data_IF_236047527400
#
_entry.id   IF_236047527400
#
_cell.length_a   1.000
_cell.length_b   1.000
_cell.length_c   1.000
_cell.angle_alpha   90.00
_cell.angle_beta   90.00
_cell.angle_gamma   90.00
#
_symmetry.space_group_name_H-M   'P 1'
#
loop_
_entity.id
_entity.type
_entity.pdbx_description
1 polymer ?
#
# COMPACT_ATOMS: atom_id res chain seq x y z
N UNK A 1 -1.61 -37.11 -15.82
CA UNK A 1 -1.40 -35.82 -17.23
C UNK A 1 -2.79 -34.95 -17.10
N UNK A 2 -3.71 -35.55 -17.01
CA UNK A 2 -5.15 -34.91 -17.11
C UNK A 2 -5.15 -33.68 -16.12
N UNK A 3 -5.08 -34.18 -14.59
CA UNK A 3 -4.77 -33.72 -13.40
C UNK A 3 -3.81 -32.76 -13.47
N UNK A 4 -2.95 -32.19 -13.91
CA UNK A 4 -1.93 -31.49 -13.91
C UNK A 4 -2.69 -30.11 -14.35
N UNK A 5 -2.67 -29.24 -13.58
CA UNK A 5 -3.09 -27.69 -14.01
C UNK A 5 -1.65 -27.18 -14.83
N UNK A 6 -1.92 -26.60 -15.75
CA UNK A 6 -0.85 -25.83 -16.91
C UNK A 6 -1.14 -24.35 -16.46
N UNK A 7 0.09 -23.88 -15.47
CA UNK A 7 -0.34 -21.87 -15.39
C UNK A 7 0.16 -21.51 -16.53
N UNK A 8 -0.41 -19.90 -16.20
CA UNK A 8 -0.02 -18.79 -17.21
C UNK A 8 1.02 -18.23 -17.16
N UNK A 9 1.99 -19.02 -15.56
CA UNK A 9 3.37 -18.42 -15.38
C UNK A 9 4.64 -19.11 -16.08
N UNK A 10 4.16 -20.08 -16.59
CA UNK A 10 4.95 -21.10 -17.00
C UNK A 10 4.95 -22.31 -16.54
N UNK A 11 4.69 -22.63 -15.29
CA UNK A 11 4.81 -24.33 -14.26
C UNK A 11 3.43 -24.39 -14.25
N UNK A 12 3.35 -26.18 -13.58
CA UNK A 12 2.69 -26.63 -13.61
C UNK A 12 2.25 -27.37 -11.97
N UNK A 13 1.18 -27.36 -12.19
CA UNK A 13 0.17 -27.57 -10.65
C UNK A 13 0.36 -28.78 -10.57
N UNK A 14 0.71 -29.51 -10.07
CA UNK A 14 -0.17 -31.41 -9.49
C UNK A 14 -1.42 -30.80 -8.81
N UNK A 15 -2.00 -32.17 -8.79
CA UNK A 15 -3.52 -32.34 -8.16
C UNK A 15 -2.96 -32.31 -6.89
N UNK A 16 -1.94 -32.89 -5.83
CA UNK A 16 -1.78 -32.91 -4.70
C UNK A 16 -0.29 -33.06 -4.59
N UNK A 17 0.27 -32.73 -3.72
CA UNK A 17 1.95 -32.54 -2.70
C UNK A 17 2.02 -33.16 -1.44
N UNK A 18 3.66 -34.05 -1.24
CA UNK A 18 3.75 -34.65 0.08
C UNK A 18 4.76 -33.94 0.51
N UNK A 19 5.00 -34.21 1.57
CA UNK A 19 6.16 -33.61 2.22
C UNK A 19 7.75 -33.79 1.54
N UNK A 20 7.72 -35.08 0.99
CA UNK A 20 8.85 -35.16 0.04
C UNK A 20 8.88 -33.88 -0.76
N UNK A 21 8.06 -33.32 -1.66
CA UNK A 21 8.26 -32.35 -2.70
C UNK A 21 8.33 -30.97 -1.72
N UNK A 22 8.10 -31.13 -1.09
CA UNK A 22 8.71 -29.46 -0.31
C UNK A 22 9.96 -30.00 0.65
N UNK A 23 11.03 -31.07 0.94
CA UNK A 23 12.33 -31.27 1.11
C UNK A 23 12.85 -30.41 0.61
N UNK A 24 14.06 -29.79 1.36
CA UNK A 24 14.75 -29.33 1.18
C UNK A 24 14.67 -27.77 0.29
N UNK A 25 13.33 -27.49 0.53
CA UNK A 25 12.84 -26.10 0.37
C UNK A 25 13.32 -24.67 1.85
N UNK A 26 13.86 -24.18 1.44
CA UNK A 26 14.42 -22.85 2.13
C UNK A 26 13.13 -21.86 3.03
N UNK A 27 12.09 -22.34 2.10
CA UNK A 27 10.78 -21.25 2.22
C UNK A 27 10.09 -21.82 3.59
N UNK A 28 10.32 -22.90 4.15
CA UNK A 28 9.59 -24.08 4.89
C UNK A 28 10.48 -23.30 6.06
N UNK A 29 11.19 -23.22 6.38
CA UNK A 29 11.92 -22.95 7.60
C UNK A 29 11.95 -21.45 8.26
N UNK A 30 11.76 -20.34 7.63
CA UNK A 30 11.64 -18.99 8.28
C UNK A 30 10.25 -18.90 8.94
N UNK A 31 10.34 -18.63 10.07
CA UNK A 31 9.52 -17.85 11.16
C UNK A 31 8.76 -16.69 10.80
N UNK A 32 7.29 -16.20 11.11
CA UNK A 32 6.96 -15.45 10.64
C UNK A 32 7.79 -14.05 11.39
N UNK A 33 8.29 -12.97 10.54
CA UNK A 33 8.39 -11.73 11.36
C UNK A 33 10.25 -11.73 11.22
N UNK A 34 10.35 -13.09 10.12
CA UNK A 34 12.17 -13.13 10.16
C UNK A 34 12.60 -13.15 9.26
N UNK A 35 13.62 -12.09 8.68
CA UNK A 35 14.18 -12.25 6.88
C UNK A 35 14.56 -13.48 6.23
N UNK A 36 14.19 -13.54 5.40
CA UNK A 36 13.49 -12.72 4.57
C UNK A 36 12.07 -12.71 3.95
N UNK A 37 11.26 -12.53 5.39
CA UNK A 37 10.16 -12.61 5.41
C UNK A 37 9.21 -12.92 4.72
N UNK A 38 9.44 -14.74 4.01
CA UNK A 38 8.25 -15.61 3.60
C UNK A 38 6.87 -15.32 4.00
N UNK A 39 6.72 -15.54 4.92
CA UNK A 39 6.22 -15.66 5.93
C UNK A 39 5.05 -14.55 6.84
N UNK A 40 6.02 -13.27 6.26
CA UNK A 40 5.09 -12.03 6.97
C UNK A 40 6.17 -11.68 7.97
N UNK A 41 6.04 -10.26 7.63
CA UNK A 41 7.22 -9.51 8.44
C UNK A 41 6.56 -8.31 10.02
N UNK A 42 5.30 -9.14 10.43
CA UNK A 42 5.46 -9.87 11.40
C UNK A 42 5.25 -11.00 12.34
N UNK A 43 5.43 -11.17 13.52
CA UNK A 43 4.89 -12.54 14.48
C UNK A 43 4.07 -12.57 14.60
N UNK A 44 2.73 -12.34 14.51
CA UNK A 44 1.65 -11.92 14.82
C UNK A 44 0.81 -11.79 13.30
N UNK A 45 -0.74 -12.44 13.68
CA UNK A 45 -1.70 -12.13 12.25
C UNK A 45 -2.62 -10.62 12.81
N UNK A 46 -1.87 -9.71 13.54
CA UNK A 46 -2.75 -8.36 13.83
C UNK A 46 -2.65 -7.67 12.13
N UNK A 47 -3.74 -8.20 11.53
CA UNK A 47 -3.97 -7.57 10.36
C UNK A 47 -5.25 -6.78 10.24
N UNK A 48 -5.02 -5.50 9.02
CA UNK A 48 -6.10 -4.34 9.18
C UNK A 48 -7.44 -4.70 7.95
N UNK A 49 -8.54 -4.85 8.85
CA UNK A 49 -9.58 -4.90 7.75
C UNK A 49 -9.77 -3.19 7.15
N UNK A 50 -9.73 -3.07 5.92
CA UNK A 50 -9.90 -1.95 5.23
C UNK A 50 -11.19 -1.77 4.61
N UNK A 51 -11.99 -0.74 4.84
CA UNK A 51 -13.21 0.20 3.76
C UNK A 51 -12.70 0.85 3.07
N UNK A 52 -12.84 1.13 1.60
CA UNK A 52 -13.08 2.62 1.40
C UNK A 52 -14.16 3.19 1.35
N UNK A 53 -14.24 4.72 1.48
CA UNK A 53 -15.46 5.44 1.18
C UNK A 53 -15.13 6.62 0.41
N UNK A 54 -15.89 6.66 -0.61
CA UNK A 54 -15.94 7.98 -1.60
C UNK A 54 -16.35 8.98 -1.19
N UNK A 55 -15.55 9.85 -1.12
CA UNK A 55 -16.01 11.17 0.08
C UNK A 55 -16.82 12.16 -1.19
N UNK A 56 -17.86 12.14 -1.41
CA UNK A 56 -19.23 13.01 -1.68
C UNK A 56 -19.79 13.89 -0.88
N UNK A 57 -19.86 13.61 0.53
CA UNK A 57 -20.05 14.50 1.58
C UNK A 57 -19.57 14.67 2.66
N UNK A 58 -18.59 15.41 2.92
CA UNK A 58 -17.74 14.80 4.44
C UNK A 58 -18.52 14.42 5.75
N UNK A 59 -19.48 15.38 5.78
CA UNK A 59 -20.19 14.42 7.13
C UNK A 59 -20.46 13.29 6.93
N UNK A 60 -21.26 12.69 5.77
CA UNK A 60 -21.90 11.67 5.65
C UNK A 60 -21.07 10.79 5.23
N UNK A 61 -19.30 10.88 4.91
CA UNK A 61 -18.61 9.56 4.83
C UNK A 61 -18.01 10.11 6.16
N UNK A 62 -17.81 10.86 7.13
CA UNK A 62 -17.65 10.54 8.69
C UNK A 62 -18.50 9.26 9.33
N UNK A 63 -19.98 10.05 8.79
CA UNK A 63 -21.08 9.04 9.85
C UNK A 63 -20.77 7.56 9.16
N UNK A 64 -20.35 7.36 8.45
CA UNK A 64 -20.27 6.16 7.52
C UNK A 64 -19.18 5.62 8.14
N UNK A 65 -18.21 6.36 8.36
CA UNK A 65 -17.19 5.91 8.70
C UNK A 65 -16.78 5.38 10.16
N UNK A 66 -17.68 5.86 10.85
CA UNK A 66 -17.95 5.96 12.66
C UNK A 66 -18.76 4.53 12.54
N UNK A 67 -19.66 4.51 12.20
CA UNK A 67 -21.24 3.30 11.11
C UNK A 67 -19.64 1.55 11.16
N UNK A 68 -19.06 2.26 10.50
CA UNK A 68 -18.35 1.07 10.20
C UNK A 68 -16.96 0.20 10.80
N UNK A 69 -16.79 1.25 11.54
CA UNK A 69 -15.34 1.26 13.04
C UNK A 69 -15.99 0.40 13.74
N UNK A 70 -17.30 1.13 14.25
CA UNK A 70 -18.34 0.06 15.27
C UNK A 70 -18.56 -1.38 14.58
N UNK A 71 -18.50 -1.80 13.07
CA UNK A 71 -18.80 -3.26 12.71
C UNK A 71 -17.45 -3.87 12.69
N UNK A 72 -16.50 -3.65 12.73
CA UNK A 72 -14.94 -4.29 13.41
C UNK A 72 -14.24 -3.66 12.21
N UNK A 73 -14.72 -2.97 10.97
CA UNK A 73 -13.30 -2.24 10.62
C UNK A 73 -12.57 -1.73 11.49
N UNK A 74 -10.77 -1.88 10.86
CA UNK A 74 -9.57 -1.36 11.57
C UNK A 74 -9.00 -0.46 10.60
N UNK A 75 -9.22 0.30 9.92
CA UNK A 75 -8.76 0.56 8.87
C UNK A 75 -9.53 1.28 7.75
N UNK A 76 -9.51 2.80 7.69
CA UNK A 76 -10.44 3.42 6.91
C UNK A 76 -9.18 3.83 5.44
N UNK A 77 -10.23 3.91 4.58
CA UNK A 77 -9.85 4.83 2.72
C UNK A 77 -10.61 5.46 2.53
N UNK A 78 -10.37 6.92 2.14
CA UNK A 78 -11.11 7.73 1.88
C UNK A 78 -10.06 8.29 0.76
N UNK A 79 -11.51 8.29 -0.56
CA UNK A 79 -11.14 8.89 -1.74
C UNK A 79 -11.87 10.35 -1.87
N UNK A 80 -10.95 11.38 -2.11
CA UNK A 80 -11.12 12.79 -1.52
C UNK A 80 -10.55 13.47 -3.08
N UNK A 81 -11.83 14.13 -4.04
CA UNK A 81 -11.71 14.93 -5.03
C UNK A 81 -10.21 16.59 -4.81
N UNK A 82 -9.57 16.50 -5.65
CA UNK A 82 -8.22 17.26 -5.11
C UNK A 82 -8.84 18.85 -4.85
N UNK A 83 -10.08 19.18 -5.30
CA UNK A 83 -10.63 20.46 -5.26
C UNK A 83 -11.07 20.82 -3.43
N UNK A 84 -11.27 19.27 -3.19
CA UNK A 84 -12.09 19.14 -1.66
C UNK A 84 -10.81 19.10 -0.44
N UNK A 85 -9.90 19.17 -1.05
CA UNK A 85 -8.75 18.84 0.56
C UNK A 85 -8.31 20.42 0.68
N UNK A 86 -9.08 20.39 2.38
CA UNK A 86 -8.70 21.65 2.78
C UNK A 86 -9.13 21.49 4.41
N UNK A 87 -8.20 21.88 5.15
CA UNK A 87 -8.39 21.46 6.76
C UNK A 87 -9.82 21.29 7.54
N UNK A 88 -10.97 22.37 6.75
CA UNK A 88 -12.24 22.56 7.39
C UNK A 88 -12.63 20.95 7.10
N UNK A 89 -12.67 20.43 5.98
CA UNK A 89 -13.41 19.33 4.75
C UNK A 89 -12.47 18.26 6.26
N UNK A 90 -11.31 17.82 6.14
CA UNK A 90 -10.49 17.09 6.98
C UNK A 90 -11.42 16.81 8.04
N UNK A 91 -10.80 17.83 9.14
CA UNK A 91 -11.54 17.91 10.37
C UNK A 91 -12.87 17.73 10.63
N UNK A 92 -14.02 17.98 9.23
CA UNK A 92 -15.01 17.31 9.53
C UNK A 92 -15.78 15.66 9.45
N UNK A 93 -14.33 15.15 8.19
CA UNK A 93 -13.85 13.87 8.14
C UNK A 93 -13.83 12.95 8.69
N UNK A 94 -12.82 13.34 9.82
CA UNK A 94 -11.72 12.96 10.70
C UNK A 94 -12.81 13.33 12.49
N UNK A 95 -13.83 14.02 12.29
CA UNK A 95 -14.60 14.03 13.62
C UNK A 95 -14.56 12.79 14.23
N UNK A 96 -14.76 12.84 15.53
CA UNK A 96 -14.99 11.46 16.75
C UNK A 96 -14.05 10.40 16.24
N UNK A 97 -12.82 10.46 14.89
CA UNK A 97 -12.66 9.38 15.31
C UNK A 97 -10.83 9.29 15.85
N UNK A 98 -10.47 8.47 16.50
CA UNK A 98 -8.94 8.62 17.01
C UNK A 98 -7.88 8.17 16.12
N UNK A 99 -7.17 9.09 15.64
CA UNK A 99 -6.09 8.39 14.76
C UNK A 99 -5.02 7.45 15.25
N UNK A 100 -4.94 7.54 16.42
CA UNK A 100 -3.92 6.48 16.75
C UNK A 100 -4.21 5.27 16.90
N UNK A 101 -5.78 4.44 16.85
CA UNK A 101 -6.21 3.27 16.84
C UNK A 101 -6.65 2.89 15.50
N UNK A 102 -7.18 4.14 14.48
CA UNK A 102 -7.55 3.65 13.16
C UNK A 102 -6.24 3.88 12.43
N UNK A 103 -6.38 2.91 11.25
CA UNK A 103 -5.11 3.13 10.34
C UNK A 103 -6.05 4.00 9.54
N UNK A 104 -5.70 5.56 8.75
CA UNK A 104 -6.37 6.39 7.80
C UNK A 104 -5.68 6.45 6.61
N UNK A 105 -6.01 5.84 5.78
CA UNK A 105 -5.40 5.89 4.20
C UNK A 105 -6.25 6.98 3.71
N UNK A 106 -6.02 7.99 2.46
CA UNK A 106 -5.55 8.87 1.97
C UNK A 106 -5.69 8.88 0.39
N UNK A 107 -6.65 8.77 -0.48
CA UNK A 107 -6.53 8.80 -2.33
C UNK A 107 -7.10 10.12 -2.82
N UNK A 108 -6.04 10.90 -3.60
CA UNK A 108 -6.58 11.86 -3.97
C UNK A 108 -5.93 12.39 -5.20
N UNK A 109 -5.85 13.59 -5.83
CA UNK A 109 -4.99 14.17 -7.08
C UNK A 109 -3.65 13.73 -6.68
N UNK A 110 -2.34 13.52 -7.28
CA UNK A 110 -1.09 13.82 -6.78
C UNK A 110 -0.48 15.34 -6.25
N UNK A 111 -1.26 16.15 -7.14
CA UNK A 111 -0.95 17.58 -7.02
C UNK A 111 -1.48 18.03 -5.48
N UNK A 112 -1.85 17.00 -5.09
CA UNK A 112 -2.61 17.57 -3.48
C UNK A 112 -2.30 16.53 -2.63
N UNK A 113 -1.04 16.00 -2.50
CA UNK A 113 -0.84 14.83 -1.76
C UNK A 113 0.06 15.25 -0.50
N UNK A 114 1.69 16.56 -0.92
CA UNK A 114 1.87 17.15 -0.03
C UNK A 114 1.28 18.07 0.86
N UNK A 115 0.30 18.82 0.65
CA UNK A 115 -0.84 19.62 1.17
C UNK A 115 -1.74 19.02 1.97
N UNK A 116 -1.97 17.67 1.64
CA UNK A 116 -2.88 16.71 2.31
C UNK A 116 -2.05 16.34 3.25
N UNK A 117 -0.71 15.72 3.37
CA UNK A 117 0.03 15.11 4.71
C UNK A 117 0.12 16.43 5.41
N UNK A 118 0.53 17.64 5.33
CA UNK A 118 0.67 18.56 6.07
C UNK A 118 -0.58 19.10 6.79
N UNK A 119 -1.93 19.30 6.10
CA UNK A 119 -2.99 19.03 7.16
C UNK A 119 -3.11 18.49 7.97
N UNK A 120 -3.22 17.12 7.59
CA UNK A 120 -3.27 15.51 8.80
C UNK A 120 -2.24 16.02 9.80
N UNK A 121 -1.03 16.33 9.40
CA UNK A 121 -0.27 16.56 10.39
C UNK A 121 -0.57 17.46 11.52
N UNK A 122 -0.87 19.31 10.91
CA UNK A 122 -2.11 19.93 11.79
C UNK A 122 -3.00 19.24 12.33
N UNK A 123 -4.04 19.00 12.08
CA UNK A 123 -5.23 18.06 12.76
C UNK A 123 -4.75 17.28 13.29
N UNK A 124 -3.42 16.07 13.49
CA UNK A 124 -3.56 14.81 14.46
C UNK A 124 -2.85 16.13 15.53
N UNK A 125 -1.68 16.87 15.49
CA UNK A 125 -1.06 17.71 16.66
C UNK A 125 -2.12 18.78 17.24
N UNK A 126 -3.57 19.10 16.52
CA UNK A 126 -4.21 19.94 17.07
C UNK A 126 -5.21 19.06 18.39
N UNK A 127 -5.24 17.89 17.73
CA UNK A 127 -5.99 16.78 18.48
C UNK A 127 -4.97 16.36 19.99
N UNK A 128 -3.98 16.52 20.11
CA UNK A 128 -2.93 15.63 20.90
C UNK A 128 -2.57 14.86 20.71
N UNK A 129 -2.60 14.06 19.12
CA UNK A 129 -2.52 12.90 19.15
C UNK A 129 -0.71 12.63 19.10
N UNK A 130 -0.38 11.76 19.44
CA UNK A 130 1.10 11.20 19.10
C UNK A 130 1.09 10.59 17.81
N UNK A 131 1.86 11.25 17.12
CA UNK A 131 2.30 11.07 15.67
C UNK A 131 2.68 9.90 15.38
N UNK A 132 3.72 9.39 16.42
CA UNK A 132 4.64 7.95 16.32
C UNK A 132 3.09 6.83 15.95
N UNK A 133 2.03 6.82 16.90
CA UNK A 133 1.36 5.90 16.54
C UNK A 133 0.23 6.29 15.50
N UNK A 134 -0.12 7.36 15.05
CA UNK A 134 -0.26 7.66 13.96
C UNK A 134 -0.01 6.88 12.53
N UNK A 135 -1.01 6.12 11.66
CA UNK A 135 -0.43 4.85 10.48
C UNK A 135 -1.32 5.16 9.96
N UNK A 136 -1.26 5.14 8.44
CA UNK A 136 -1.79 5.07 7.69
C UNK A 136 -1.02 5.50 6.30
N UNK A 137 -1.52 5.95 5.32
CA UNK A 137 -0.92 6.35 4.00
C UNK A 137 -1.83 7.01 3.27
N UNK A 138 -0.79 8.60 2.45
CA UNK A 138 -0.91 8.74 1.73
C UNK A 138 -0.94 8.46 0.08
N UNK A 139 -1.72 8.32 -1.06
CA UNK A 139 -1.33 7.58 -2.51
C UNK A 139 -0.89 8.20 -3.05
N UNK A 140 0.25 8.49 -2.89
CA UNK A 140 0.89 9.62 -4.06
C UNK A 140 1.85 8.46 -5.25
N UNK A 141 1.18 8.54 -6.17
CA UNK A 141 1.62 7.36 -7.23
C UNK A 141 2.32 8.08 -8.72
N UNK A 142 3.26 8.48 -9.09
CA UNK A 142 4.18 8.91 -9.62
C UNK A 142 3.22 8.13 -11.29
N UNK A 143 3.36 6.93 -11.67
CA UNK A 143 3.37 6.48 -12.66
C UNK A 143 2.13 5.93 -13.10
N UNK A 144 1.17 6.28 -12.11
CA UNK A 144 -0.58 6.72 -12.49
C UNK A 144 -1.03 7.03 -13.33
N UNK A 145 -0.62 8.23 -13.88
CA UNK A 145 -0.67 9.26 -14.96
C UNK A 145 -0.16 8.81 -16.13
N UNK A 146 1.13 8.22 -16.47
CA UNK A 146 1.77 7.26 -17.85
C UNK A 146 0.84 5.93 -18.09
N UNK A 147 0.73 5.24 -17.11
CA UNK A 147 0.46 3.96 -16.78
C UNK A 147 -1.14 3.94 -17.30
N UNK A 148 -2.05 5.00 -16.82
CA UNK A 148 -3.87 4.46 -17.27
C UNK A 148 -4.02 5.85 -18.39
N UNK A 149 -3.22 6.73 -18.32
CA UNK A 149 -3.71 7.88 -19.23
C UNK A 149 -2.39 8.12 -20.84
N UNK A 150 -1.39 7.01 -20.59
CA UNK A 150 -0.26 7.47 -21.74
C UNK A 150 0.32 8.89 -21.87
N UNK A 151 0.30 9.27 -20.52
CA UNK A 151 0.67 11.19 -20.39
C UNK A 151 1.84 10.97 -19.51
N UNK A 152 2.79 11.34 -20.25
CA UNK A 152 4.36 11.67 -19.36
C UNK A 152 3.87 12.45 -17.72
N UNK A 153 5.12 12.29 -17.42
CA UNK A 153 5.07 12.95 -15.83
C UNK A 153 6.58 13.36 -15.34
N UNK A 154 6.84 14.29 -16.41
CA UNK A 154 8.50 14.71 -16.47
C UNK A 154 9.50 14.66 -14.84
N UNK A 155 8.60 15.82 -14.10
CA UNK A 155 8.56 16.40 -12.77
C UNK A 155 8.14 15.73 -11.41
N UNK A 156 8.25 13.97 -11.95
CA UNK A 156 7.77 13.15 -11.02
C UNK A 156 8.87 12.45 -9.23
N UNK A 157 9.71 12.73 -10.12
CA UNK A 157 10.95 12.97 -8.89
C UNK A 157 10.98 14.22 -7.91
N UNK A 158 11.03 14.80 -8.20
CA UNK A 158 11.01 16.22 -7.39
C UNK A 158 9.71 16.11 -6.53
N UNK A 159 8.47 16.05 -7.24
CA UNK A 159 7.12 16.05 -6.51
C UNK A 159 7.49 15.10 -5.43
N UNK A 160 7.98 13.84 -5.70
CA UNK A 160 8.21 12.47 -4.80
C UNK A 160 8.89 12.97 -3.66
N UNK A 161 9.74 13.78 -3.86
CA UNK A 161 11.00 14.21 -2.80
C UNK A 161 10.36 15.37 -1.52
N UNK A 162 9.49 16.02 -2.80
CA UNK A 162 8.40 17.06 -1.51
C UNK A 162 7.61 16.46 -0.68
N UNK A 163 7.24 15.14 -1.44
CA UNK A 163 5.56 14.40 -0.91
C UNK A 163 6.74 13.95 0.78
N UNK A 164 7.81 13.06 0.11
CA UNK A 164 8.25 12.44 0.89
C UNK A 164 8.98 13.33 2.45
N UNK A 165 9.70 14.63 2.08
CA UNK A 165 10.12 15.81 3.22
C UNK A 165 8.42 16.06 3.69
N UNK A 166 7.28 15.96 3.37
CA UNK A 166 6.06 16.64 4.09
C UNK A 166 5.72 15.48 4.98
N UNK A 167 6.31 14.05 4.25
CA UNK A 167 5.79 13.02 4.81
C UNK A 167 6.83 12.67 5.97
N UNK A 168 7.71 13.54 6.10
CA UNK A 168 8.18 13.46 7.67
C UNK A 168 7.63 13.51 8.91
N UNK A 169 6.32 14.76 8.40
CA UNK A 169 5.97 15.34 9.77
C UNK A 169 5.04 13.98 10.26
N UNK A 170 4.42 12.88 9.65
CA UNK A 170 3.67 11.79 9.97
C UNK A 170 5.31 10.44 9.87
N UNK A 171 5.58 10.15 10.92
CA UNK A 171 6.55 8.68 10.89
C UNK A 171 5.68 7.27 10.49
N UNK A 172 4.80 7.19 10.82
CA UNK A 172 4.36 6.11 10.72
C UNK A 172 3.11 6.02 9.30
N UNK A 173 3.21 7.39 8.66
CA UNK A 173 2.62 7.15 6.90
C UNK A 173 3.52 6.52 6.03
N UNK A 174 3.13 5.92 4.83
CA UNK A 174 3.20 5.57 3.76
C UNK A 174 3.38 6.92 2.22
N UNK A 175 3.99 7.18 2.09
CA UNK A 175 3.54 8.48 1.64
C UNK A 175 3.73 7.94 -0.31
N UNK A 176 4.49 7.01 -0.62
CA UNK A 176 4.99 6.39 -1.89
C UNK A 176 3.89 5.56 -2.41
N UNK A 177 3.64 5.09 -2.91
CA UNK A 177 2.38 3.73 -3.25
C UNK A 177 3.11 3.30 -4.87
N UNK A 178 3.17 1.90 -4.71
CA UNK A 178 3.31 1.14 -5.74
C UNK A 178 1.61 0.49 -6.37
N UNK A 179 1.14 0.89 -6.81
CA UNK A 179 -0.80 -0.01 -7.23
C UNK A 179 -0.83 -0.37 -8.37
N UNK A 180 -0.28 -1.91 -8.32
CA UNK A 180 0.14 -3.28 -8.91
C UNK A 180 -1.03 -3.67 -9.28
N UNK A 181 -2.55 -2.83 -8.27
CA UNK A 181 -3.96 -3.70 -8.61
C UNK A 181 -4.12 -3.13 -9.95
N UNK A 182 -3.55 -2.09 -10.44
CA UNK A 182 -3.79 -1.88 -12.19
C UNK A 182 -3.51 -2.79 -13.31
N UNK A 183 -2.56 -3.88 -13.36
CA UNK A 183 -1.74 -4.71 -14.07
C UNK A 183 -2.77 -6.17 -13.75
N UNK A 184 -3.48 -5.75 -11.98
CA UNK A 184 -4.08 -7.35 -12.33
C UNK A 184 -5.45 -6.80 -12.99
N UNK A 185 -6.36 -5.70 -12.56
CA UNK A 185 -7.11 -5.15 -13.68
C UNK A 185 -6.85 -5.34 -14.66
N UNK A 186 -5.98 -5.27 -15.37
CA UNK A 186 -5.75 -5.46 -16.90
C UNK A 186 -5.54 -6.89 -17.14
N UNK A 187 -5.97 -8.00 -16.30
CA UNK A 187 -5.56 -8.99 -16.77
C UNK A 187 -3.76 -9.69 -16.88
N UNK A 188 -3.17 -8.88 -16.02
CA UNK A 188 -1.85 -9.62 -15.74
C UNK A 188 -1.75 -10.87 -14.73
N UNK A 189 -0.86 -12.20 -15.57
CA UNK A 189 -0.55 -12.92 -14.57
C UNK A 189 0.02 -12.30 -13.33
N UNK A 190 -0.45 -13.06 -12.44
CA UNK A 190 0.54 -13.10 -10.83
C UNK A 190 1.65 -12.43 -10.70
N UNK A 191 2.59 -13.68 -11.89
CA UNK A 191 3.73 -13.30 -12.26
C UNK A 191 4.21 -11.72 -12.60
N UNK A 192 3.60 -11.50 -13.95
CA UNK A 192 3.55 -10.39 -14.31
C UNK A 192 3.66 -8.61 -13.35
N UNK A 193 1.90 -9.33 -12.65
CA UNK A 193 2.04 -8.06 -11.72
C UNK A 193 2.82 -7.96 -10.77
N UNK A 194 3.46 -9.05 -10.18
CA UNK A 194 4.55 -8.88 -9.35
C UNK A 194 5.82 -8.38 -9.80
N UNK A 195 6.28 -8.38 -11.05
CA UNK A 195 7.54 -8.30 -11.75
C UNK A 195 7.41 -6.73 -11.69
N UNK A 196 6.33 -6.66 -12.19
CA UNK A 196 6.39 -5.03 -12.54
C UNK A 196 6.01 -4.20 -11.35
N UNK A 197 5.54 -4.72 -10.05
CA UNK A 197 5.18 -3.81 -8.51
C UNK A 197 6.95 -3.76 -8.51
N UNK A 198 7.42 -4.99 -8.30
CA UNK A 198 9.21 -4.74 -7.68
C UNK A 198 10.02 -3.39 -8.56
N UNK A 199 9.59 -3.86 -10.19
CA UNK A 199 10.68 -3.09 -11.20
C UNK A 199 9.94 -1.58 -10.35
N UNK A 200 8.50 -0.83 -10.23
CA UNK A 200 7.95 0.21 -10.01
C UNK A 200 8.45 0.66 -8.54
N UNK A 201 8.54 -0.59 -7.74
CA UNK A 201 9.18 0.13 -6.11
C UNK A 201 10.82 0.28 -6.48
N UNK A 202 11.19 -0.13 -7.11
CA UNK A 202 12.78 -0.85 -7.56
C UNK A 202 13.25 0.97 -7.83
N UNK A 203 12.65 1.19 -9.40
CA UNK A 203 12.37 2.57 -10.13
C UNK A 203 11.90 4.10 -8.50
N UNK A 204 11.28 3.80 -7.96
CA UNK A 204 10.85 4.51 -6.81
C UNK A 204 12.56 5.00 -6.31
N UNK A 205 12.74 3.73 -5.44
CA UNK A 205 14.23 3.80 -4.63
C UNK A 205 15.11 4.37 -5.10
N UNK A 206 15.53 4.06 -6.23
CA UNK A 206 16.40 3.94 -7.48
C UNK A 206 16.86 5.87 -7.40
N UNK A 207 15.74 6.36 -8.29
CA UNK A 207 15.43 7.57 -8.32
C UNK A 207 15.85 8.50 -7.50
N UNK A 208 15.02 8.31 -6.20
CA UNK A 208 14.90 9.15 -5.31
C UNK A 208 15.85 9.17 -4.49
N UNK A 209 16.71 7.69 -4.22
CA UNK A 209 18.64 7.56 -4.03
C UNK A 209 19.48 8.79 -4.93
N UNK A 210 18.74 8.62 -6.49
CA UNK A 210 19.96 9.24 -7.24
C UNK A 210 19.79 10.84 -6.95
N UNK A 211 18.65 11.28 -6.52
CA UNK A 211 18.43 12.64 -5.94
C UNK A 211 18.55 13.19 -4.46
N UNK A 212 19.83 12.55 -3.87
CA UNK A 212 20.50 12.21 -2.83
C UNK A 212 19.39 12.60 -1.62
N UNK A 213 17.95 11.40 -1.60
CA UNK A 213 17.80 11.00 -0.42
C UNK A 213 17.75 9.74 0.04
N UNK A 214 17.99 9.26 1.16
CA UNK A 214 18.22 8.52 2.40
C UNK A 214 17.27 6.90 1.93
N UNK A 215 18.21 6.14 1.29
CA UNK A 215 17.66 5.10 0.59
C UNK A 215 16.41 3.99 1.69
N UNK A 216 16.88 4.32 2.76
CA UNK A 216 16.52 3.21 3.86
C UNK A 216 15.32 4.30 4.33
N UNK A 217 15.00 5.24 4.35
CA UNK A 217 14.02 6.42 4.40
C UNK A 217 12.56 6.07 3.13
N UNK A 218 13.31 6.21 2.39
CA UNK A 218 12.66 6.29 1.11
C UNK A 218 11.86 4.33 0.74
N UNK A 219 12.36 3.91 1.32
CA UNK A 219 12.18 2.06 1.64
C UNK A 219 10.65 2.02 2.39
N UNK A 220 11.01 2.62 3.80
CA UNK A 220 10.39 2.90 4.86
C UNK A 220 8.95 3.78 4.24
N UNK A 221 8.58 4.22 3.32
CA UNK A 221 7.32 5.02 2.46
C UNK A 221 6.88 4.54 1.85
N UNK A 222 7.43 3.56 0.96
CA UNK A 222 6.92 2.73 -0.12
C UNK A 222 5.68 1.97 0.67
N UNK A 223 4.81 2.16 0.08
CA UNK A 223 3.62 1.37 0.24
C UNK A 223 3.21 0.57 -1.42
N UNK A 224 3.07 -1.06 -1.02
CA UNK A 224 2.41 -1.80 -1.87
C UNK A 224 1.11 -1.98 -2.02
N UNK A 225 -0.07 -1.93 -3.30
CA UNK A 225 -1.54 -2.43 -2.98
C UNK A 225 -1.35 -3.01 -4.14
N UNK A 226 -1.79 -4.63 -4.19
CA UNK A 226 -2.07 -5.30 -5.15
C UNK A 226 -3.43 -5.89 -5.35
N UNK A 227 -3.59 -6.27 -6.40
CA UNK A 227 -5.34 -7.10 -6.89
C UNK A 227 -5.02 -8.42 -5.92
N UNK A 228 -6.32 -9.14 -5.98
CA UNK A 228 -6.10 -10.42 -5.64
C UNK A 228 -7.51 -10.85 -6.60
N UNK A 229 -6.79 -12.05 -7.56
CA UNK A 229 -7.56 -13.06 -8.20
C UNK A 229 -8.08 -14.37 -7.32
N UNK A 230 -8.95 -14.77 -8.09
CA UNK A 230 -9.84 -15.80 -7.44
C UNK A 230 -9.04 -17.62 -7.24
N UNK A 231 -7.56 -17.42 -7.68
CA UNK A 231 -6.40 -18.55 -7.35
C UNK A 231 -5.67 -18.54 -6.11
N UNK A 232 -6.85 -18.74 -5.14
CA UNK A 232 -6.08 -18.60 -3.67
C UNK A 232 -4.55 -19.36 -3.42
N UNK A 233 -4.33 -20.25 -3.71
CA UNK A 233 -3.00 -20.44 -2.96
C UNK A 233 -1.97 -19.87 -4.04
N UNK A 234 -2.19 -19.28 -5.27
CA UNK A 234 -1.74 -19.05 -6.26
C UNK A 234 -1.12 -17.39 -5.90
N UNK A 235 -2.56 -17.05 -5.13
CA UNK A 235 -2.16 -15.53 -4.40
C UNK A 235 -1.05 -15.67 -2.94
N UNK A 236 -1.66 -16.29 -2.23
CA UNK A 236 -0.75 -16.70 -1.15
C UNK A 236 1.31 -16.51 -1.73
N UNK A 237 1.39 -17.58 -2.82
CA UNK A 237 2.81 -17.68 -2.98
C UNK A 237 3.11 -16.18 -3.60
N UNK A 238 2.20 -15.56 -4.27
CA UNK A 238 2.85 -14.19 -4.65
C UNK A 238 2.66 -13.11 -3.51
N UNK A 239 2.21 -13.21 -2.75
CA UNK A 239 2.53 -12.88 -1.38
C UNK A 239 3.78 -12.96 -0.61
N UNK A 240 4.03 -14.33 -0.81
CA UNK A 240 5.13 -14.78 -0.08
C UNK A 240 6.37 -14.28 -0.44
N UNK A 241 6.05 -14.70 -2.21
CA UNK A 241 7.17 -14.42 -3.02
C UNK A 241 8.22 -12.96 -2.74
N UNK A 242 6.46 -11.91 -3.23
CA UNK A 242 7.13 -10.45 -3.01
C UNK A 242 7.75 -9.64 -1.54
N UNK A 243 7.50 -10.26 -0.69
CA UNK A 243 7.96 -9.87 1.05
C UNK A 243 9.59 -10.83 0.80
N UNK A 244 9.44 -11.83 0.74
CA UNK A 244 11.06 -12.10 -0.46
C UNK A 244 12.03 -11.32 -1.18
N UNK A 245 11.21 -11.16 -2.28
CA UNK A 245 12.22 -10.35 -3.03
C UNK A 245 12.64 -9.11 -3.10
N UNK A 246 11.61 -8.43 -2.12
CA UNK A 246 11.87 -6.91 -1.96
C UNK A 246 12.71 -6.64 -0.76
N UNK A 247 12.77 -7.59 0.26
CA UNK A 247 13.85 -7.75 0.85
C UNK A 247 14.89 -8.12 0.56
N UNK A 248 15.43 -8.83 -0.10
CA UNK A 248 17.10 -9.38 -1.05
C UNK A 248 17.02 -8.00 -2.08
#
# INVERSE_FOLDING_TARGET
KKLVWKTGEGFNVNPFYRAEDIEGLKTTESLPGEFPYVRGTKKDNDWKVRQNIEVTCFKGANEKALDILNKGVTSLGFIIKGSDVNAENIATLLDGICPECVELNFNTCNCKAEMLIGILADYFKGKGADLEKCKGSVNYDPFKKPLVKGKENENWVEAAAAVLKAGAALPGYKVLAVNAFYFNNAGAYISQELGYALAWGNELLAKLTEASLDATEVAKKIKFNFGISSNYFMEIAKFRAARWLWAE
#
